data_IF_935107469723
#
_entry.id   IF_935107469723
#
_cell.length_a   1.000
_cell.length_b   1.000
_cell.length_c   1.000
_cell.angle_alpha   90.00
_cell.angle_beta   90.00
_cell.angle_gamma   90.00
#
_symmetry.space_group_name_H-M   'P 1'
#
loop_
_entity.id
_entity.type
_entity.pdbx_description
1 polymer ?
#
# COMPACT_ATOMS: atom_id res chain seq x y z
N UNK A 1 -0.94 17.84 -2.35
CA UNK A 1 -1.70 17.00 -1.59
C UNK A 1 -1.38 15.26 -1.95
N UNK A 2 -0.52 15.05 -0.65
CA UNK A 2 -0.16 13.60 -1.21
C UNK A 2 -1.22 12.70 -0.54
N UNK A 3 -1.88 12.03 -1.10
CA UNK A 3 -2.74 10.79 -0.47
C UNK A 3 -1.98 9.67 -0.20
N UNK A 4 -1.84 9.78 0.87
CA UNK A 4 -0.57 8.30 1.02
C UNK A 4 -1.57 7.32 1.74
N UNK A 5 -1.80 5.89 0.81
CA UNK A 5 -2.65 5.01 1.51
C UNK A 5 -2.02 4.69 2.60
N UNK A 6 -2.39 4.39 3.79
CA UNK A 6 -2.21 3.96 5.28
C UNK A 6 -2.50 2.30 5.19
N UNK A 7 -1.38 1.45 5.93
CA UNK A 7 -2.05 0.34 6.20
C UNK A 7 -3.37 -0.07 6.86
N UNK A 8 -3.95 -0.62 6.73
CA UNK A 8 -5.49 -1.08 7.43
C UNK A 8 -5.36 -2.42 8.03
N UNK A 9 -5.98 -2.88 8.95
CA UNK A 9 -5.97 -4.46 9.22
C UNK A 9 -6.26 -5.36 8.08
N UNK A 10 -6.78 -5.00 7.59
CA UNK A 10 -7.17 -5.69 6.12
C UNK A 10 -5.94 -6.23 5.42
N UNK A 11 -4.85 -5.80 5.66
CA UNK A 11 -3.83 -6.92 5.29
C UNK A 11 -3.35 -7.88 5.78
N UNK A 12 -3.59 -8.30 7.16
CA UNK A 12 -3.55 -9.16 8.29
C UNK A 12 -4.66 -10.18 8.27
N UNK A 13 -5.92 -10.15 7.19
CA UNK A 13 -6.35 -11.05 6.52
C UNK A 13 -5.64 -11.71 5.63
N UNK A 14 -5.85 -13.36 5.76
CA UNK A 14 -5.18 -14.08 4.68
C UNK A 14 -6.87 -14.15 3.69
N UNK A 15 -6.29 -14.07 2.49
CA UNK A 15 -7.19 -13.55 1.35
C UNK A 15 -7.76 -15.28 0.74
N UNK A 16 -6.75 -16.46 1.37
CA UNK A 16 -7.75 -17.87 1.04
C UNK A 16 -8.74 -18.31 2.02
N UNK A 17 -8.30 -18.12 3.61
CA UNK A 17 -8.92 -18.43 4.77
C UNK A 17 -10.09 -17.71 5.27
N UNK A 18 -9.83 -16.23 4.59
CA UNK A 18 -10.52 -14.93 5.58
C UNK A 18 -10.26 -14.77 6.90
N UNK A 19 -8.96 -15.79 7.80
CA UNK A 19 -8.58 -16.09 9.00
C UNK A 19 -8.21 -14.83 9.26
N UNK A 20 -8.27 -13.90 10.15
CA UNK A 20 -6.96 -12.79 10.95
C UNK A 20 -6.06 -13.74 11.17
N UNK A 21 -4.71 -12.97 11.08
CA UNK A 21 -3.83 -13.64 11.88
C UNK A 21 -3.28 -13.33 12.94
N UNK A 22 -3.87 -14.03 13.99
CA UNK A 22 -3.28 -14.37 15.66
C UNK A 22 -2.20 -12.99 16.20
N UNK A 23 -1.39 -13.33 14.99
CA UNK A 23 0.24 -12.35 15.21
C UNK A 23 0.55 -11.20 14.88
N UNK A 24 -0.87 -10.57 13.91
CA UNK A 24 -0.87 -9.31 13.70
C UNK A 24 0.65 -9.05 12.64
N UNK A 25 1.04 -10.48 11.97
CA UNK A 25 1.85 -10.02 10.84
C UNK A 25 0.82 -10.34 9.40
N UNK A 26 1.51 -9.40 8.80
CA UNK A 26 2.49 -8.85 8.22
C UNK A 26 2.15 -7.20 8.59
N UNK A 27 1.75 -6.86 9.47
CA UNK A 27 1.52 -5.14 10.13
C UNK A 27 2.64 -5.13 10.86
N UNK A 28 3.40 -5.90 11.81
CA UNK A 28 4.44 -5.76 12.74
C UNK A 28 5.61 -5.40 11.79
N UNK A 29 5.71 -6.44 10.72
CA UNK A 29 7.14 -6.35 9.87
C UNK A 29 6.83 -5.13 9.12
N UNK A 30 5.78 -5.06 8.45
CA UNK A 30 5.71 -3.42 7.69
C UNK A 30 5.85 -2.37 8.80
N UNK A 31 5.53 -2.10 9.44
CA UNK A 31 5.85 -1.03 10.65
C UNK A 31 6.72 -0.71 11.16
N UNK A 32 7.82 -1.76 10.70
CA UNK A 32 9.54 -1.65 11.47
C UNK A 32 10.33 -1.19 10.51
N UNK A 33 10.09 -0.87 9.16
CA UNK A 33 11.17 -0.62 7.83
C UNK A 33 10.20 0.48 7.25
N UNK A 34 8.90 0.45 7.25
CA UNK A 34 8.49 1.25 6.42
C UNK A 34 7.51 2.74 6.74
N UNK A 35 7.59 2.75 7.88
CA UNK A 35 7.65 4.07 9.26
C UNK A 35 8.53 5.26 8.64
N UNK A 36 7.27 6.68 7.82
CA UNK A 36 7.79 7.67 7.35
C UNK A 36 7.81 8.49 8.19
N UNK A 37 8.56 10.07 8.91
CA UNK A 37 8.27 10.62 9.49
C UNK A 37 7.53 11.79 9.32
N UNK A 38 6.18 12.45 10.01
CA UNK A 38 4.95 13.05 9.32
C UNK A 38 3.84 11.71 9.30
N UNK A 39 3.43 11.10 9.22
CA UNK A 39 2.43 9.89 9.13
C UNK A 39 2.10 9.44 10.05
N UNK A 40 2.06 9.39 11.27
CA UNK A 40 2.02 8.78 12.60
C UNK A 40 2.55 7.31 12.43
N UNK A 41 2.01 6.24 13.28
CA UNK A 41 2.11 4.98 13.26
C UNK A 41 2.01 3.83 12.33
N UNK A 42 1.20 4.35 10.95
CA UNK A 42 0.30 3.53 10.21
C UNK A 42 1.74 3.87 9.29
N UNK A 43 2.24 2.70 8.80
CA UNK A 43 2.86 2.11 7.62
C UNK A 43 2.70 2.59 6.35
N UNK A 44 3.33 3.22 5.64
CA UNK A 44 3.42 3.83 3.94
C UNK A 44 3.18 2.22 2.68
N UNK A 45 2.02 2.58 2.59
CA UNK A 45 2.07 0.91 1.74
C UNK A 45 1.42 1.50 0.28
N UNK A 46 2.00 1.44 -0.54
CA UNK A 46 2.26 2.14 -1.87
C UNK A 46 1.02 3.76 -2.04
N UNK A 47 0.92 3.73 -2.95
CA UNK A 47 0.80 5.19 -3.29
C UNK A 47 -0.95 5.62 -4.02
N UNK A 48 -1.33 6.16 -3.52
CA UNK A 48 -2.98 6.68 -4.23
C UNK A 48 -2.58 7.79 -5.49
N UNK A 49 -2.47 7.19 -6.82
CA UNK A 49 -2.06 7.95 -7.89
C UNK A 49 -4.02 8.37 -8.51
N UNK A 50 -4.11 9.59 -8.68
CA UNK A 50 -5.14 10.62 -8.99
C UNK A 50 -4.98 9.94 -10.72
N UNK A 51 -6.10 9.51 -11.48
CA UNK A 51 -6.08 9.67 -13.01
C UNK A 51 -5.90 10.67 -14.02
N UNK A 52 -5.03 11.46 -14.69
CA UNK A 52 -4.69 12.86 -15.09
C UNK A 52 -5.01 12.35 -16.84
N UNK A 53 -5.05 11.17 -17.31
CA UNK A 53 -5.67 10.59 -18.63
C UNK A 53 -6.43 9.85 -18.51
N UNK A 54 -7.48 9.12 -19.11
CA UNK A 54 -8.14 7.90 -19.37
C UNK A 54 -6.98 7.48 -20.73
N UNK A 55 -7.50 5.91 -20.09
CA UNK A 55 -6.34 5.02 -21.34
C UNK A 55 -6.24 3.29 -20.89
N UNK A 56 -6.00 2.34 -21.60
CA UNK A 56 -6.19 0.93 -21.89
C UNK A 56 -4.35 1.51 -20.95
N UNK A 57 -4.48 0.58 -20.03
CA UNK A 57 -3.36 -0.25 -19.59
C UNK A 57 -3.03 -1.26 -19.32
N UNK A 58 -2.10 -2.33 -20.14
CA UNK A 58 -1.95 -3.81 -20.09
C UNK A 58 -0.27 -4.25 -19.40
N UNK A 59 -0.66 -5.60 -19.22
CA UNK A 59 1.10 -5.96 -18.89
C UNK A 59 1.76 -6.24 -19.60
N UNK A 60 3.16 -5.63 -19.11
CA UNK A 60 3.93 -5.43 -20.16
C UNK A 60 4.02 -4.26 -20.04
N UNK A 61 3.40 -2.97 -20.95
CA UNK A 61 3.09 -1.61 -21.27
C UNK A 61 5.04 -0.41 -20.14
N UNK A 62 5.46 -0.38 -20.93
CA UNK A 62 6.49 0.52 -20.21
C UNK A 62 6.03 1.75 -19.51
N UNK A 63 6.52 1.70 -18.03
CA UNK A 63 5.67 2.74 -17.31
C UNK A 63 7.48 4.16 -17.28
N UNK A 64 6.95 5.43 -17.63
CA UNK A 64 7.01 6.55 -17.49
C UNK A 64 7.40 7.15 -16.43
N UNK A 65 8.05 7.88 -15.94
CA UNK A 65 8.56 9.11 -14.66
C UNK A 65 8.52 10.27 -15.16
N UNK A 66 8.13 11.24 -15.12
CA UNK A 66 8.21 12.30 -15.96
C UNK A 66 8.73 13.11 -14.61
N UNK A 67 9.92 13.90 -14.80
CA UNK A 67 10.07 15.30 -13.41
C UNK A 67 9.10 15.93 -13.37
#
# INVERSE_FOLDING_TARGET
MEIKKKGCIFTNVDPETGIPNSDGEPLKTLKSYRKKPGLGDSPVVGMQMGVRREGTVRLGDAVYVGC
#
